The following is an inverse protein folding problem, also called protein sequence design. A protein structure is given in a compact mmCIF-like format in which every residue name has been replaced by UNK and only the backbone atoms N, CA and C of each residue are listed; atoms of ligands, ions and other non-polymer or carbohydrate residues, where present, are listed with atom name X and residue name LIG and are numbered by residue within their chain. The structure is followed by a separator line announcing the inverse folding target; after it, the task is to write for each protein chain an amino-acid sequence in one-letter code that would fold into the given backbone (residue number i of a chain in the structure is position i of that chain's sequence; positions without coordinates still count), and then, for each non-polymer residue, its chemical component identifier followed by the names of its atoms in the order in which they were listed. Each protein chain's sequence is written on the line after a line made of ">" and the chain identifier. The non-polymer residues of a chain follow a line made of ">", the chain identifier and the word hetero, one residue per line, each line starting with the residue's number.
data_IF_291580290046
#
_entry.id   IF_291580290046
#
_cell.length_a   1.000
_cell.length_b   1.000
_cell.length_c   1.000
_cell.angle_alpha   90.00
_cell.angle_beta   90.00
_cell.angle_gamma   90.00
#
_symmetry.space_group_name_H-M   'P 1'
#
loop_
_entity.id
_entity.type
_entity.pdbx_description
1 polymer ?
#
# COMPACT_ATOMS: atom_id res chain seq x y z
N UNK A 1 -2.60 3.82 -26.32
CA UNK A 1 -3.13 3.75 -25.04
C UNK A 1 -2.39 4.66 -24.14
N UNK A 2 -2.56 5.44 -23.36
CA UNK A 2 -1.98 6.51 -22.61
C UNK A 2 -1.66 6.52 -21.85
N UNK A 3 0.03 5.77 -21.47
CA UNK A 3 0.88 5.56 -20.10
C UNK A 3 0.34 7.07 -19.26
N UNK A 4 -0.10 6.89 -18.42
CA UNK A 4 0.25 7.97 -17.20
C UNK A 4 1.56 8.41 -16.66
N UNK A 5 2.01 9.47 -16.71
CA UNK A 5 3.31 9.84 -16.34
C UNK A 5 3.79 9.42 -15.01
N UNK A 6 2.60 9.70 -14.27
CA UNK A 6 2.82 8.69 -12.63
C UNK A 6 3.35 7.37 -12.24
N UNK A 7 2.50 6.48 -13.58
CA UNK A 7 3.10 4.86 -13.32
C UNK A 7 4.55 4.91 -13.74
N UNK A 8 5.15 5.91 -14.35
CA UNK A 8 6.72 5.65 -14.68
C UNK A 8 7.68 5.92 -13.99
N UNK A 9 7.27 6.73 -12.79
CA UNK A 9 7.50 7.14 -11.79
C UNK A 9 6.97 6.27 -10.70
N UNK A 10 6.10 5.50 -10.26
CA UNK A 10 6.13 4.49 -8.67
C UNK A 10 7.27 3.44 -9.60
N UNK A 11 7.28 3.13 -10.98
CA UNK A 11 8.47 1.84 -11.43
C UNK A 11 9.41 2.52 -10.64
N UNK A 12 9.86 3.64 -11.17
CA UNK A 12 11.15 4.05 -10.85
C UNK A 12 11.16 4.15 -9.22
N UNK A 13 10.49 4.66 -8.49
CA UNK A 13 10.41 4.42 -6.97
C UNK A 13 10.30 2.81 -6.43
N UNK A 14 9.24 1.90 -7.65
CA UNK A 14 9.89 0.48 -7.03
C UNK A 14 10.78 0.07 -7.11
N UNK A 15 11.69 0.19 -8.39
CA UNK A 15 12.89 -0.37 -8.37
C UNK A 15 14.33 0.58 -7.68
N UNK A 16 13.87 1.49 -6.81
CA UNK A 16 15.13 2.13 -6.13
C UNK A 16 15.27 1.37 -4.97
N UNK A 17 16.66 0.79 -4.24
CA UNK A 17 16.78 0.50 -3.30
C UNK A 17 18.43 1.42 -2.74
N UNK A 18 18.00 2.01 -1.25
CA UNK A 18 16.16 2.03 -0.40
C UNK A 18 15.47 2.73 -1.03
N UNK A 19 14.17 2.19 -1.22
CA UNK A 19 13.22 2.75 -1.55
C UNK A 19 12.59 3.45 0.19
N UNK A 20 12.01 4.45 -0.09
CA UNK A 20 11.58 5.02 1.61
C UNK A 20 10.37 4.93 1.03
N UNK A 21 8.66 4.97 1.94
CA UNK A 21 7.80 5.34 1.43
C UNK A 21 7.46 6.41 0.66
N UNK A 22 6.35 6.43 -0.48
CA UNK A 22 5.88 7.14 -1.42
C UNK A 22 4.33 7.82 -0.66
N UNK A 23 4.12 8.64 -0.56
CA UNK A 23 3.18 9.87 -0.39
C UNK A 23 2.55 10.28 -1.58
N UNK A 24 1.07 10.00 -1.82
CA UNK A 24 0.46 10.25 -3.27
C UNK A 24 -0.65 11.51 -2.91
N UNK A 25 0.25 12.60 -3.02
CA UNK A 25 -0.76 13.98 -2.89
C UNK A 25 -1.53 14.22 -4.14
N UNK A 26 -2.83 14.74 -3.84
CA UNK A 26 -3.64 15.61 -4.98
C UNK A 26 -4.85 16.03 -4.41
N UNK A 27 -5.52 16.98 -4.89
CA UNK A 27 -7.17 17.30 -5.04
C UNK A 27 -8.02 15.34 -4.75
N UNK A 28 -8.97 16.30 -4.24
CA UNK A 28 -9.67 14.90 -3.70
C UNK A 28 -10.32 14.45 -5.64
N UNK A 29 -11.01 13.30 -5.40
CA UNK A 29 -11.52 12.85 -6.68
C UNK A 29 -10.61 12.83 -8.21
N UNK A 30 -9.23 12.96 -8.09
CA UNK A 30 -8.41 13.29 -9.24
C UNK A 30 -7.81 11.74 -9.54
N UNK A 31 -8.21 10.70 -9.21
CA UNK A 31 -7.89 9.05 -9.56
C UNK A 31 -6.60 8.68 -8.43
N UNK A 32 -6.30 9.30 -7.53
CA UNK A 32 -5.17 8.40 -6.98
C UNK A 32 -5.33 7.14 -6.62
N UNK A 33 -6.17 6.66 -6.26
CA UNK A 33 -6.38 5.33 -5.82
C UNK A 33 -6.36 4.13 -7.37
N UNK A 34 -7.11 4.83 -8.13
CA UNK A 34 -7.24 4.17 -9.20
C UNK A 34 -5.60 3.80 -10.12
N UNK A 35 -4.55 4.90 -9.69
CA UNK A 35 -3.29 5.18 -10.48
C UNK A 35 -2.70 3.63 -9.88
N UNK A 36 -3.04 3.39 -8.54
CA UNK A 36 -2.40 2.44 -7.54
C UNK A 36 -2.73 1.18 -8.00
N UNK A 37 -3.91 0.80 -8.03
CA UNK A 37 -5.19 -0.48 -8.53
C UNK A 37 -4.17 -0.60 -10.05
N UNK A 38 -3.84 0.12 -10.90
CA UNK A 38 -3.21 -0.09 -11.89
C UNK A 38 -1.97 -0.13 -11.62
N UNK A 39 -1.24 -0.15 -10.51
CA UNK A 39 0.36 -0.34 -10.78
C UNK A 39 0.34 -1.61 -10.04
N UNK A 40 -0.17 -1.88 -9.04
CA UNK A 40 0.32 -2.97 -8.32
C UNK A 40 -0.87 -3.65 -7.34
N UNK A 41 -0.90 -4.72 -7.19
CA UNK A 41 -1.96 -5.42 -5.79
C UNK A 41 -1.61 -4.67 -4.49
N UNK A 42 -2.54 -4.22 -3.78
CA UNK A 42 -2.31 -3.46 -2.57
C UNK A 42 -3.27 -4.56 -1.25
N UNK A 43 -2.68 -4.00 -0.10
CA UNK A 43 -3.43 -4.22 0.93
C UNK A 43 -4.20 -3.00 1.49
N UNK A 44 -5.27 -2.52 1.45
CA UNK A 44 -5.86 -1.07 1.75
C UNK A 44 -6.10 -1.03 3.41
N UNK A 45 -5.67 -0.33 3.46
CA UNK A 45 -5.45 0.43 5.33
C UNK A 45 -6.25 1.62 5.76
N UNK A 46 -7.53 1.59 6.25
CA UNK A 46 -8.21 2.98 6.67
C UNK A 46 -7.83 2.89 8.28
N UNK A 47 -6.97 3.54 9.01
CA UNK A 47 -6.22 3.63 10.33
C UNK A 47 -7.42 4.41 11.32
N UNK A 48 -8.04 4.57 10.42
CA UNK A 48 -9.39 5.21 11.43
C UNK A 48 -10.22 3.70 11.86
N UNK A 49 -10.34 2.70 11.63
CA UNK A 49 -10.98 1.70 11.62
C UNK A 49 -10.15 0.72 12.38
N UNK A 50 -11.08 0.47 13.46
CA UNK A 50 -10.49 0.55 14.48
C UNK A 50 -9.77 -1.34 14.18
N UNK A 51 -10.06 -2.19 13.58
CA UNK A 51 -9.57 -3.57 12.99
C UNK A 51 -8.08 -3.11 11.82
N UNK A 52 -8.21 -2.42 11.28
CA UNK A 52 -7.01 -1.60 10.63
C UNK A 52 -5.76 -0.95 11.41
N UNK A 53 -6.32 -0.35 12.78
CA UNK A 53 -5.70 -0.09 13.43
C UNK A 53 -4.66 -0.76 14.66
N UNK A 54 -5.70 -1.82 15.07
CA UNK A 54 -5.14 -2.73 16.33
C UNK A 54 -3.64 -2.91 16.00
N UNK A 55 -3.26 -3.94 14.28
CA UNK A 55 -2.02 -4.13 14.61
C UNK A 55 -1.28 -3.46 14.36
N UNK A 56 -1.64 -1.77 13.80
CA UNK A 56 -0.30 -1.27 13.86
C UNK A 56 0.20 -0.26 15.59
N UNK A 57 -0.39 -1.87 16.51
CA UNK A 57 -0.47 -0.72 17.99
C UNK A 57 -0.38 -1.83 18.96
N UNK A 58 -0.84 -3.11 18.21
CA UNK A 58 -0.07 -4.13 19.67
C UNK A 58 1.10 -5.41 18.70
N UNK A 59 1.51 -5.01 17.71
CA UNK A 59 2.55 -5.88 17.12
C UNK A 59 3.94 -5.63 17.61
N UNK A 60 4.47 -6.79 17.57
CA UNK A 60 6.09 -6.81 18.83
C UNK A 60 7.30 -7.08 17.58
N UNK A 61 6.89 -7.46 16.26
CA UNK A 61 7.74 -7.29 15.33
C UNK A 61 7.35 -6.54 14.07
N UNK A 62 7.76 -6.67 12.59
CA UNK A 62 7.53 -6.09 11.54
C UNK A 62 7.10 -7.10 10.92
N UNK A 63 7.41 -8.36 11.26
CA UNK A 63 6.96 -9.72 10.63
C UNK A 63 5.50 -10.00 11.03
N UNK A 64 5.27 -10.21 12.40
CA UNK A 64 4.12 -10.32 12.84
C UNK A 64 3.26 -9.13 12.21
N UNK A 65 3.43 -7.73 12.43
CA UNK A 65 2.92 -7.17 12.02
C UNK A 65 2.04 -7.72 10.28
N UNK A 66 3.17 -7.74 9.83
CA UNK A 66 3.00 -7.94 8.07
C UNK A 66 2.17 -9.32 8.32
N UNK A 67 2.22 -10.23 8.60
CA UNK A 67 1.72 -11.64 8.61
C UNK A 67 0.18 -10.93 8.97
N UNK A 68 0.04 -10.80 10.11
CA UNK A 68 -1.80 -10.34 10.55
C UNK A 68 -2.23 -9.52 9.72
N UNK A 69 -1.67 -8.10 9.35
CA UNK A 69 -2.33 -7.60 7.82
C UNK A 69 -2.51 -8.59 6.65
N UNK A 70 -2.03 -9.44 5.83
CA UNK A 70 -2.53 -10.39 5.30
C UNK A 70 -3.31 -11.30 5.79
N UNK A 71 -3.43 -11.78 6.59
CA UNK A 71 -4.56 -12.56 7.15
C UNK A 71 -5.86 -12.02 7.57
N UNK A 72 -5.81 -10.44 8.17
CA UNK A 72 -7.17 -9.81 7.87
C UNK A 72 -7.53 -9.71 7.03
N UNK A 73 -6.69 -9.13 6.08
CA UNK A 73 -7.41 -8.81 4.84
C UNK A 73 -7.74 -9.68 3.67
N UNK A 74 -7.55 -10.99 4.28
CA UNK A 74 -7.58 -12.37 3.53
C UNK A 74 -6.58 -12.67 2.29
N UNK A 75 -5.81 -12.07 2.12
CA UNK A 75 -4.86 -11.90 1.33
C UNK A 75 -3.36 -13.11 1.12
N UNK A 76 -3.02 -13.55 -0.01
CA UNK A 76 -1.90 -14.95 0.05
C UNK A 76 -0.72 -13.74 0.51
N UNK A 77 -0.18 -14.53 1.75
CA UNK A 77 1.10 -14.08 1.59
C UNK A 77 2.43 -14.34 0.46
N UNK A 78 2.49 -15.44 -0.66
CA UNK A 78 2.96 -15.73 -1.27
C UNK A 78 3.51 -14.71 -2.20
N UNK A 79 2.97 -13.55 -2.44
CA UNK A 79 2.71 -12.45 -2.90
C UNK A 79 3.63 -11.12 -2.56
N UNK A 80 3.97 -11.09 -1.17
CA UNK A 80 4.37 -10.65 -0.20
C UNK A 80 5.55 -9.11 -0.80
N UNK A 81 6.07 -9.96 -1.86
CA UNK A 81 7.00 -8.85 -2.33
C UNK A 81 6.83 -7.66 -3.53
N UNK A 82 5.56 -8.11 -4.03
CA UNK A 82 4.95 -7.77 -5.04
C UNK A 82 3.47 -7.03 -4.61
N UNK A 83 3.30 -7.07 -3.09
CA UNK A 83 2.08 -6.18 -2.81
C UNK A 83 2.24 -5.09 -2.10
N UNK A 84 1.69 -4.31 -2.05
CA UNK A 84 1.99 -2.55 -1.35
C UNK A 84 0.95 -2.73 -0.32
N UNK A 85 1.59 -2.00 0.89
CA UNK A 85 0.31 -1.54 1.75
C UNK A 85 0.00 0.28 1.34
N UNK A 86 -1.43 0.17 1.59
CA UNK A 86 -1.73 1.30 0.78
C UNK A 86 -2.49 1.84 2.42
N UNK A 87 -1.57 2.82 2.95
CA UNK A 87 -2.82 3.62 4.08
C UNK A 87 -3.29 5.04 3.52
N UNK A 88 -4.57 4.99 4.13
CA UNK A 88 -5.49 5.72 3.59
C UNK A 88 -5.55 6.57 5.12
N UNK A 89 -5.29 7.89 5.46
CA UNK A 89 -5.65 9.11 6.34
C UNK A 89 -6.25 9.78 5.78
N UNK A 90 -8.08 10.26 6.15
CA UNK A 90 -8.97 11.20 6.06
C UNK A 90 -8.23 12.92 5.78
#
# INVERSE_FOLDING_TARGET
>A
MFKRAILTELEKWSNKSPRKPLVIRGARQVGKTTVVTQFAQYIYLNLELPNDRRPFEEFSTIEELVQTLFFIKNQSQSKRDKTLLFIYEI
#
